data_IF_609188671646
#
_entry.id   IF_609188671646
#
_cell.length_a   1.000
_cell.length_b   1.000
_cell.length_c   1.000
_cell.angle_alpha   90.00
_cell.angle_beta   90.00
_cell.angle_gamma   90.00
#
_symmetry.space_group_name_H-M   'P 1'
#
loop_
_entity.id
_entity.type
_entity.pdbx_description
1 polymer ?
#
# COMPACT_ATOMS: atom_id res chain seq x y z
N UNK A 1 -2.19 -15.86 -0.98
CA UNK A 1 -2.83 -17.52 -0.84
C UNK A 1 -2.02 -18.28 -0.22
N UNK A 2 -1.99 -18.15 1.60
CA UNK A 2 -0.91 -18.89 2.49
C UNK A 2 -1.69 -20.65 2.31
N UNK A 3 -0.06 -21.59 2.45
CA UNK A 3 -0.71 -22.57 2.06
C UNK A 3 -0.76 -23.09 3.82
N UNK A 4 -0.57 -24.21 3.97
CA UNK A 4 -0.51 -24.76 5.24
C UNK A 4 0.75 -25.50 5.15
N UNK A 5 2.04 -25.50 6.45
CA UNK A 5 2.94 -25.86 6.82
C UNK A 5 2.78 -27.32 6.56
N UNK A 6 4.13 -27.78 6.43
CA UNK A 6 4.26 -28.91 6.52
C UNK A 6 4.32 -30.38 8.15
N UNK A 7 3.28 -30.66 7.94
CA UNK A 7 2.86 -31.64 9.59
C UNK A 7 1.56 -30.52 10.20
N UNK A 8 1.04 -30.09 9.29
CA UNK A 8 0.24 -29.05 10.21
C UNK A 8 -1.41 -29.61 9.58
N UNK A 9 -2.62 -29.87 9.87
CA UNK A 9 -4.05 -30.70 9.54
C UNK A 9 -4.91 -29.33 8.95
N UNK A 10 -5.68 -29.37 8.35
CA UNK A 10 -6.33 -27.89 8.23
C UNK A 10 -7.45 -27.25 9.19
N UNK A 11 -7.70 -28.24 10.25
CA UNK A 11 -8.02 -27.25 11.57
C UNK A 11 -7.19 -26.81 12.11
N UNK A 12 -5.94 -27.03 12.64
CA UNK A 12 -4.95 -26.22 12.55
C UNK A 12 -4.70 -24.93 11.69
N UNK A 13 -4.43 -24.86 10.89
CA UNK A 13 -3.94 -23.64 9.81
C UNK A 13 -5.84 -23.06 9.97
N UNK A 14 -6.72 -23.35 10.01
CA UNK A 14 -8.32 -22.36 10.21
C UNK A 14 -8.01 -22.21 11.58
N UNK A 15 -7.41 -22.54 12.61
CA UNK A 15 -7.52 -21.76 13.38
C UNK A 15 -6.28 -20.66 13.89
N UNK A 16 -5.43 -20.83 13.04
CA UNK A 16 -4.20 -20.14 12.81
C UNK A 16 -4.02 -18.64 12.37
N UNK A 17 -5.22 -19.07 11.41
CA UNK A 17 -5.75 -18.29 10.32
C UNK A 17 -6.33 -17.30 11.05
N UNK A 18 -6.83 -17.86 12.30
CA UNK A 18 -8.26 -16.67 12.54
C UNK A 18 -7.65 -16.04 13.25
N UNK A 19 -6.78 -16.78 14.06
CA UNK A 19 -5.63 -15.84 15.35
C UNK A 19 -4.85 -14.64 14.30
N UNK A 20 -4.16 -15.01 13.21
CA UNK A 20 -3.75 -14.15 12.56
C UNK A 20 -4.24 -13.09 11.53
N UNK A 21 -5.68 -13.11 11.26
CA UNK A 21 -6.64 -12.24 11.23
C UNK A 21 -6.52 -11.53 12.22
N UNK A 22 -7.14 -11.40 13.45
CA UNK A 22 -7.07 -10.89 14.72
C UNK A 22 -5.86 -9.90 14.78
N UNK A 23 -5.00 -10.76 14.86
CA UNK A 23 -3.27 -9.78 15.22
C UNK A 23 -3.41 -9.30 14.44
N UNK A 24 -3.61 -8.87 12.77
CA UNK A 24 -3.74 -7.85 11.51
C UNK A 24 -4.16 -6.76 11.81
N UNK A 25 -5.58 -6.94 12.12
CA UNK A 25 -6.65 -5.81 12.49
C UNK A 25 -6.12 -4.93 13.35
N UNK A 26 -5.50 -6.16 14.61
CA UNK A 26 -5.23 -5.21 15.96
C UNK A 26 -4.07 -3.90 15.30
N UNK A 27 -3.46 -4.53 14.38
CA UNK A 27 -2.04 -3.63 14.07
C UNK A 27 -2.46 -2.98 13.29
N UNK A 28 -3.62 -2.95 12.70
CA UNK A 28 -4.25 -1.63 11.68
C UNK A 28 -5.09 -0.59 12.54
N UNK A 29 -5.39 -0.93 14.15
CA UNK A 29 -5.95 -0.42 14.97
C UNK A 29 -7.54 -0.59 15.07
N UNK A 30 -7.89 -1.56 14.30
CA UNK A 30 -8.74 -2.16 13.84
C UNK A 30 -10.07 -1.51 13.01
N UNK A 31 -9.25 -0.67 12.42
CA UNK A 31 -9.70 0.12 11.02
C UNK A 31 -9.82 -0.59 9.67
N UNK A 32 -10.88 -0.54 8.60
CA UNK A 32 -10.66 -0.79 7.99
C UNK A 32 -10.45 -0.54 6.65
N UNK A 33 -9.50 -1.04 5.77
CA UNK A 33 -8.84 -0.19 4.79
C UNK A 33 -10.36 0.65 4.03
N UNK A 34 -11.35 0.23 4.15
CA UNK A 34 -12.74 0.97 3.51
C UNK A 34 -13.05 1.85 4.55
N UNK A 35 -13.42 2.24 5.82
CA UNK A 35 -13.12 3.23 6.84
C UNK A 35 -11.91 4.29 6.69
N UNK A 36 -11.05 4.26 6.19
CA UNK A 36 -9.94 4.81 5.71
C UNK A 36 -9.77 5.88 5.03
N UNK A 37 -10.66 4.95 3.85
CA UNK A 37 -10.73 5.48 2.46
C UNK A 37 -11.76 6.48 2.66
N UNK A 38 -13.03 6.14 3.48
CA UNK A 38 -14.05 6.91 3.26
C UNK A 38 -13.78 8.50 4.17
N UNK A 39 -12.98 8.07 5.64
CA UNK A 39 -12.55 9.15 5.63
C UNK A 39 -11.31 9.97 5.12
N UNK A 40 -10.61 9.57 4.86
CA UNK A 40 -10.00 10.72 3.86
C UNK A 40 -10.52 11.47 2.81
N UNK A 41 -11.58 10.59 2.37
CA UNK A 41 -12.89 11.32 1.11
C UNK A 41 -13.24 12.31 1.85
N UNK A 42 -14.03 12.00 2.48
CA UNK A 42 -14.85 12.85 3.60
C UNK A 42 -13.82 14.03 3.62
N UNK A 43 -12.69 14.15 4.62
CA UNK A 43 -12.04 15.38 4.83
C UNK A 43 -11.88 16.02 3.34
N UNK A 44 -10.92 15.34 2.54
CA UNK A 44 -10.51 16.06 1.30
C UNK A 44 -11.80 16.66 0.61
N UNK A 45 -12.84 16.58 0.29
CA UNK A 45 -13.84 17.16 0.01
C UNK A 45 -14.69 18.16 0.76
N UNK A 46 -14.55 18.14 2.37
CA UNK A 46 -14.30 19.32 3.50
C UNK A 46 -13.78 20.40 3.01
N UNK A 47 -12.55 20.32 3.10
CA UNK A 47 -11.45 20.95 2.86
C UNK A 47 -11.51 21.75 1.76
N UNK A 48 -11.91 20.63 0.13
CA UNK A 48 -11.89 21.48 -1.13
C UNK A 48 -13.41 22.53 -1.05
N UNK A 49 -14.23 22.12 0.03
CA UNK A 49 -15.70 22.90 -0.16
C UNK A 49 -15.08 24.27 0.74
N UNK A 50 -14.28 24.32 1.92
CA UNK A 50 -14.12 25.65 2.79
C UNK A 50 -13.20 26.21 2.03
N UNK A 51 -12.59 26.29 1.21
CA UNK A 51 -11.32 27.04 0.51
C UNK A 51 -11.95 27.08 -0.65
N UNK A 52 -13.18 26.57 -1.48
CA UNK A 52 -13.41 27.26 -2.67
C UNK A 52 -15.04 28.15 -1.99
N UNK A 53 -15.21 27.81 -0.94
CA UNK A 53 -16.17 29.33 -0.62
C UNK A 53 -15.44 30.20 -0.27
N UNK A 54 -14.53 30.28 0.64
CA UNK A 54 -13.66 31.23 0.71
C UNK A 54 -13.12 32.03 -0.14
N UNK A 55 -12.23 31.03 -1.08
CA UNK A 55 -11.99 32.05 -2.32
C UNK A 55 -13.08 32.52 -3.40
N UNK A 56 -13.93 31.79 -3.46
CA UNK A 56 -14.93 32.32 -4.00
C UNK A 56 -16.10 33.51 -3.63
N UNK A 57 -16.02 34.12 -1.98
CA UNK A 57 -16.72 34.72 -1.23
C UNK A 57 -16.01 36.19 -1.36
N UNK A 58 -14.36 35.90 -1.77
CA UNK A 58 -13.83 36.96 -1.99
C UNK A 58 -14.17 37.85 -3.01
N UNK A 59 -14.33 37.23 -4.48
CA UNK A 59 -14.46 37.74 -5.49
C UNK A 59 -16.17 38.15 -5.89
N UNK A 60 -16.46 37.19 -5.66
CA UNK A 60 -18.03 37.11 -5.59
C UNK A 60 -19.27 37.12 -4.66
N UNK A 61 -18.45 37.33 -3.86
CA UNK A 61 -19.55 37.52 -2.32
C UNK A 61 -20.35 36.59 -2.35
N UNK A 62 -22.09 36.79 -1.59
CA UNK A 62 -22.41 35.22 -1.35
C UNK A 62 -22.76 34.23 -2.51
N UNK A 63 -22.97 35.01 -4.02
CA UNK A 63 -22.74 33.85 -4.88
C UNK A 63 -21.41 33.21 -5.63
N UNK A 64 -20.36 34.47 -5.17
CA UNK A 64 -19.28 33.71 -5.73
C UNK A 64 -19.05 32.10 -4.45
N UNK A 65 -19.09 32.56 -2.99
CA UNK A 65 -19.27 31.25 -2.43
C UNK A 65 -19.78 30.75 -2.38
N UNK A 66 -21.29 30.39 -3.13
CA UNK A 66 -21.73 29.46 -3.30
C UNK A 66 -21.07 28.57 -4.90
N UNK A 67 -20.74 28.97 -5.41
CA UNK A 67 -20.23 28.44 -6.66
C UNK A 67 -18.79 27.71 -6.22
N UNK A 68 -18.40 28.77 -5.44
CA UNK A 68 -17.00 28.26 -5.17
C UNK A 68 -16.85 26.68 -4.25
N UNK A 69 -17.77 26.62 -3.47
CA UNK A 69 -18.08 25.46 -2.64
C UNK A 69 -18.42 24.48 -3.27
N UNK A 70 -19.57 24.60 -4.36
CA UNK A 70 -19.92 23.89 -5.59
C UNK A 70 -18.45 23.12 -5.95
N UNK A 71 -17.96 24.23 -6.76
CA UNK A 71 -16.77 23.89 -7.56
C UNK A 71 -15.66 23.14 -6.73
N UNK A 72 -15.46 23.51 -5.27
CA UNK A 72 -14.33 22.98 -4.47
C UNK A 72 -14.55 21.35 -4.01
N UNK A 73 -16.04 21.48 -3.78
CA UNK A 73 -16.63 19.98 -3.36
C UNK A 73 -15.94 19.12 -4.56
N UNK A 74 -16.56 19.62 -6.14
CA UNK A 74 -16.16 18.29 -7.15
C UNK A 74 -14.65 18.28 -7.15
N UNK A 75 -14.18 19.30 -7.16
CA UNK A 75 -12.70 19.14 -6.92
C UNK A 75 -11.94 18.04 -6.33
N UNK A 76 -12.19 18.78 -4.68
CA UNK A 76 -11.92 18.37 -3.50
C UNK A 76 -12.58 16.43 -3.41
N UNK A 77 -13.57 16.34 -4.06
CA UNK A 77 -14.06 14.83 -4.03
C UNK A 77 -13.03 13.95 -5.34
N UNK A 78 -12.22 14.49 -6.29
CA UNK A 78 -11.58 13.87 -7.33
C UNK A 78 -10.56 13.74 -6.43
N UNK A 79 -9.49 15.03 -6.01
CA UNK A 79 -8.14 14.72 -5.43
C UNK A 79 -8.65 13.46 -4.09
N UNK A 80 -9.69 13.84 -3.13
CA UNK A 80 -9.97 12.65 -2.41
C UNK A 80 -10.33 11.15 -2.74
N UNK A 81 -10.75 10.94 -3.75
CA UNK A 81 -10.71 9.80 -4.35
C UNK A 81 -9.18 9.11 -4.40
N UNK A 82 -8.52 9.65 -4.86
CA UNK A 82 -7.03 9.24 -4.83
C UNK A 82 -6.41 9.19 -4.11
N UNK A 83 -6.50 10.20 -2.66
CA UNK A 83 -6.48 10.09 -1.35
C UNK A 83 -6.46 8.85 -0.63
N UNK A 84 -7.86 8.44 -0.88
CA UNK A 84 -8.66 7.34 -0.03
C UNK A 84 -8.26 5.98 -0.39
N UNK A 85 -7.77 6.19 -1.99
CA UNK A 85 -7.27 4.88 -2.97
C UNK A 85 -5.82 4.61 -2.25
N UNK A 86 -5.24 5.98 -2.15
CA UNK A 86 -3.78 5.67 -1.71
C UNK A 86 -3.75 5.21 0.15
N UNK A 87 -5.02 6.01 0.96
CA UNK A 87 -4.70 5.12 1.76
C UNK A 87 -5.41 3.98 2.32
N UNK A 88 -6.10 3.25 1.36
CA UNK A 88 -7.09 2.16 1.55
C UNK A 88 -5.49 0.86 1.16
N UNK A 89 -4.83 1.31 0.14
CA UNK A 89 -4.00 0.82 -0.33
C UNK A 89 -2.85 0.43 0.84
N UNK A 90 -2.17 1.19 1.51
CA UNK A 90 -1.62 1.16 2.57
C UNK A 90 -1.60 0.66 3.61
N UNK A 91 -3.22 0.77 4.22
CA UNK A 91 -3.92 0.20 4.96
C UNK A 91 -3.98 -1.65 4.70
N UNK A 92 -4.62 -1.62 3.36
CA UNK A 92 -4.56 -3.05 3.28
C UNK A 92 -3.33 -3.85 3.36
N UNK A 93 -2.05 -3.31 2.81
CA UNK A 93 -0.46 -3.27 2.51
C UNK A 93 -0.13 -3.62 4.18
N UNK A 94 -0.43 -2.75 5.32
CA UNK A 94 -0.08 -3.16 6.38
C UNK A 94 -1.06 -4.34 7.35
N UNK A 95 -1.77 -4.44 6.85
CA UNK A 95 -2.59 -5.56 7.51
C UNK A 95 -1.75 -7.35 6.38
N UNK A 96 -2.37 -7.15 5.41
CA UNK A 96 -0.87 -8.03 4.65
C UNK A 96 -0.17 -8.61 4.93
N UNK A 97 0.93 -7.61 5.33
CA UNK A 97 2.25 -8.12 5.98
C UNK A 97 2.16 -8.48 7.72
N UNK A 98 1.24 -8.04 8.34
CA UNK A 98 1.07 -8.85 9.57
C UNK A 98 0.97 -10.11 9.57
N UNK A 99 -0.37 -10.39 8.93
CA UNK A 99 -1.10 -11.21 8.53
C UNK A 99 -0.06 -12.61 7.97
N UNK A 100 0.84 -11.92 6.90
CA UNK A 100 1.48 -12.92 6.59
C UNK A 100 2.67 -13.36 7.46
N UNK A 101 3.48 -12.24 8.32
CA UNK A 101 4.55 -12.42 9.39
C UNK A 101 3.66 -13.35 10.51
N UNK A 102 2.88 -13.52 10.90
CA UNK A 102 2.19 -14.16 11.96
C UNK A 102 1.87 -15.58 11.31
N UNK A 103 1.46 -15.58 9.96
CA UNK A 103 1.08 -17.14 9.44
C UNK A 103 2.77 -17.45 9.12
N UNK A 104 3.82 -17.00 8.86
CA UNK A 104 4.83 -17.34 8.81
C UNK A 104 5.58 -17.87 10.10
N UNK A 105 5.14 -17.12 11.37
CA UNK A 105 5.52 -17.47 12.42
C UNK A 105 5.54 -18.74 12.94
N UNK A 106 3.99 -18.95 12.69
CA UNK A 106 3.25 -19.83 12.69
C UNK A 106 3.79 -21.37 11.89
N UNK A 107 4.35 -21.73 11.23
CA UNK A 107 5.19 -22.53 10.24
C UNK A 107 4.23 -22.79 9.13
N UNK A 108 3.45 -21.97 9.25
CA UNK A 108 2.63 -21.89 7.79
C UNK A 108 3.46 -21.33 6.17
N UNK A 109 3.55 -21.64 4.75
CA UNK A 109 4.32 -21.37 3.79
C UNK A 109 3.25 -20.22 3.00
N UNK A 110 4.14 -18.95 3.51
CA UNK A 110 3.80 -17.80 2.85
C UNK A 110 4.58 -17.56 1.60
N UNK A 111 3.75 -17.44 -0.08
CA UNK A 111 4.43 -17.15 -0.77
C UNK A 111 4.85 -16.10 -0.92
N UNK A 112 6.21 -15.61 -0.66
CA UNK A 112 7.17 -14.44 -0.67
C UNK A 112 6.59 -13.96 -2.23
N UNK A 113 5.55 -12.34 -2.18
CA UNK A 113 5.86 -11.59 -3.25
C UNK A 113 6.43 -11.24 -4.19
N UNK A 114 6.67 -11.67 -5.29
CA UNK A 114 7.58 -11.82 -5.97
C UNK A 114 8.18 -12.94 -6.88
N UNK A 115 7.83 -14.27 -6.35
CA UNK A 115 8.23 -15.21 -7.51
C UNK A 115 7.04 -15.96 -8.14
N UNK A 116 5.77 -15.46 -8.57
CA UNK A 116 5.39 -15.71 -9.17
C UNK A 116 5.07 -14.51 -10.44
N UNK A 117 5.50 -13.22 -10.30
CA UNK A 117 5.62 -12.33 -10.84
C UNK A 117 6.61 -13.08 -12.76
N UNK A 118 6.64 -12.73 -13.62
CA UNK A 118 7.79 -12.85 -14.53
C UNK A 118 8.78 -12.05 -14.25
N UNK A 119 9.58 -12.70 -13.78
CA UNK A 119 10.87 -12.21 -12.92
C UNK A 119 10.98 -10.46 -14.25
N UNK A 120 10.60 -9.68 -13.24
CA UNK A 120 11.06 -7.92 -14.13
C UNK A 120 12.71 -8.46 -13.65
N UNK A 121 13.30 -8.50 -14.63
CA UNK A 121 14.85 -8.76 -14.66
C UNK A 121 15.23 -7.27 -13.85
N UNK A 122 16.01 -7.72 -12.63
CA UNK A 122 16.48 -6.78 -11.70
C UNK A 122 17.76 -5.89 -13.00
N UNK A 123 16.87 -5.16 -13.11
CA UNK A 123 17.84 -3.67 -13.78
C UNK A 123 19.37 -4.47 -13.55
N UNK A 124 19.19 -5.06 -14.47
CA UNK A 124 20.94 -5.73 -14.48
C UNK A 124 22.20 -4.55 -13.84
N UNK A 125 22.72 -4.17 -13.04
CA UNK A 125 24.20 -3.96 -13.10
C UNK A 125 24.59 -3.90 -14.05
N UNK A 126 24.78 -2.57 -14.46
CA UNK A 126 25.78 -2.46 -15.87
C UNK A 126 27.01 -3.55 -15.49
N UNK A 127 27.03 -4.63 -16.46
CA UNK A 127 28.09 -5.93 -15.85
C UNK A 127 29.36 -4.66 -16.26
N UNK A 128 30.01 -5.14 -15.17
CA UNK A 128 31.69 -4.07 -15.55
C UNK A 128 32.24 -4.09 -16.90
N UNK A 129 32.55 -3.12 -17.24
CA UNK A 129 33.28 -2.91 -18.25
C UNK A 129 34.61 -3.69 -18.63
N UNK A 130 34.90 -4.72 -19.82
CA UNK A 130 35.51 -5.46 -20.22
C UNK A 130 36.48 -5.17 -19.65
N UNK A 131 38.04 -5.95 -19.06
CA UNK A 131 39.19 -5.46 -18.82
C UNK A 131 39.59 -4.49 -20.15
N UNK A 132 40.72 -3.64 -20.20
CA UNK A 132 41.26 -3.33 -20.84
C UNK A 132 41.93 -4.57 -21.86
N UNK A 133 42.18 -4.43 -23.10
CA UNK A 133 42.81 -5.93 -23.68
C UNK A 133 44.48 -5.76 -23.47
N UNK A 134 44.96 -6.08 -22.59
CA UNK A 134 46.60 -6.21 -22.36
C UNK A 134 47.36 -6.73 -21.02
N UNK A 135 45.90 -6.69 -20.06
CA UNK A 135 46.33 -7.51 -19.08
C UNK A 135 46.44 -8.99 -18.71
N UNK A 136 47.49 -9.05 -18.24
CA UNK A 136 48.06 -11.13 -18.15
C UNK A 136 46.83 -11.37 -16.92
N UNK A 137 46.54 -12.80 -16.97
CA UNK A 137 45.60 -13.35 -15.45
C UNK A 137 47.15 -13.12 -14.89
N UNK A 138 46.42 -12.68 -13.17
CA UNK A 138 47.21 -13.05 -12.30
C UNK A 138 47.85 -14.42 -11.92
N UNK A 139 48.85 -15.23 -11.38
CA UNK A 139 49.36 -16.07 -11.37
C UNK A 139 48.87 -16.93 -10.47
N UNK A 140 48.48 -18.17 -10.21
CA UNK A 140 47.64 -18.49 -9.25
C UNK A 140 48.49 -18.65 -7.86
N UNK A 141 47.15 -18.90 -7.33
CA UNK A 141 48.06 -18.93 -5.41
C UNK A 141 48.93 -20.03 -5.05
N UNK A 142 50.53 -19.72 -4.75
CA UNK A 142 51.11 -21.14 -4.16
C UNK A 142 50.18 -21.54 -2.87
#
# INVERSE_FOLDING_TARGET
MVLPGSGKNFEQFRFDDYECRQYATSQTGGATAEDVSTDSGVRSAAVGTAVGAVAGGLIGGRQGAAVGAGTGLIVGSTAGAGAAGASARTMQQRYDIAYQQCMYAKGHQVPAAGRYGPSRQSSAYPAPPPPPPGTPPPPPPR
#
